data_IF_903037155909
#
_entry.id   IF_903037155909
#
_cell.length_a   1.000
_cell.length_b   1.000
_cell.length_c   1.000
_cell.angle_alpha   90.00
_cell.angle_beta   90.00
_cell.angle_gamma   90.00
#
_symmetry.space_group_name_H-M   'P 1'
#
loop_
_entity.id
_entity.type
_entity.pdbx_description
1 polymer ?
#
# COMPACT_ATOMS: atom_id res chain seq x y z
N UNK A 1 1.49 -7.39 -8.04
CA UNK A 1 2.15 -6.20 -8.09
C UNK A 1 2.26 -5.30 -8.90
N UNK A 2 2.44 -4.37 -8.50
CA UNK A 2 2.43 -3.05 -9.53
C UNK A 2 4.00 -2.53 -9.67
N UNK A 3 4.42 -2.94 -11.16
CA UNK A 3 5.65 -3.10 -11.34
C UNK A 3 6.16 -1.21 -10.84
N UNK A 4 5.65 0.01 -11.22
CA UNK A 4 5.66 1.28 -10.43
C UNK A 4 6.04 1.15 -9.03
N UNK A 5 5.03 0.74 -8.43
CA UNK A 5 5.30 1.35 -6.89
C UNK A 5 6.15 -0.16 -5.81
N UNK A 6 6.08 -1.56 -6.73
CA UNK A 6 6.27 -2.70 -6.21
C UNK A 6 5.44 -2.96 -5.19
N UNK A 7 4.18 -2.17 -5.10
CA UNK A 7 3.52 -2.83 -3.98
C UNK A 7 2.67 -3.61 -4.58
N UNK A 8 2.00 -4.43 -3.45
CA UNK A 8 0.48 -5.29 -4.12
C UNK A 8 -0.51 -4.51 -5.14
N UNK A 9 -0.81 -4.82 -6.18
CA UNK A 9 -1.08 -4.46 -6.96
C UNK A 9 -3.18 -4.52 -6.07
N UNK A 10 -3.76 -3.08 -5.89
CA UNK A 10 -4.89 -3.46 -5.76
C UNK A 10 -5.83 -3.09 -6.55
N UNK A 11 -7.36 -4.09 -6.48
CA UNK A 11 -8.40 -3.83 -7.39
C UNK A 11 -9.35 -3.80 -6.91
N UNK A 12 -10.27 -2.89 -7.16
CA UNK A 12 -11.20 -2.40 -6.83
C UNK A 12 -12.92 -3.25 -7.38
N UNK A 13 -13.64 -4.10 -6.48
CA UNK A 13 -14.48 -4.92 -7.32
C UNK A 13 -15.55 -3.79 -7.68
N UNK A 14 -15.91 -3.81 -8.84
CA UNK A 14 -17.12 -3.32 -9.58
C UNK A 14 -18.58 -3.40 -9.37
N UNK A 15 -18.69 -4.29 -8.26
CA UNK A 15 -20.18 -4.95 -7.96
C UNK A 15 -19.99 -5.00 -6.13
N UNK A 16 -18.87 -5.04 -5.85
CA UNK A 16 -19.16 -5.07 -4.26
C UNK A 16 -18.42 -3.68 -3.93
N UNK A 17 -17.62 -3.36 -4.33
CA UNK A 17 -16.61 -2.18 -4.17
C UNK A 17 -15.74 -2.67 -2.85
N UNK A 18 -15.48 -3.69 -2.60
CA UNK A 18 -14.00 -4.55 -1.92
C UNK A 18 -13.06 -3.61 -2.60
N UNK A 19 -11.79 -3.84 -1.71
CA UNK A 19 -10.50 -3.48 -2.55
C UNK A 19 -9.41 -4.72 -1.99
N UNK A 20 -9.54 -5.02 -3.17
CA UNK A 20 -8.82 -6.46 -3.81
C UNK A 20 -7.74 -6.93 -3.57
N UNK A 21 -6.80 -7.42 -3.45
CA UNK A 21 -5.49 -7.94 -3.42
C UNK A 21 -5.84 -9.30 -4.25
N UNK A 22 -5.36 -9.57 -5.66
CA UNK A 22 -5.12 -10.81 -6.36
C UNK A 22 -4.53 -11.84 -6.00
N UNK A 23 -4.21 -13.34 -5.34
CA UNK A 23 -3.74 -13.96 -5.07
C UNK A 23 -4.04 -15.36 -6.16
N UNK A 24 -3.07 -16.26 -6.82
CA UNK A 24 -3.04 -17.09 -7.26
C UNK A 24 -2.78 -18.44 -6.68
N UNK A 25 -3.33 -19.24 -6.61
CA UNK A 25 -2.43 -20.96 -6.70
C UNK A 25 -1.50 -21.45 -7.29
N UNK A 26 -2.17 -21.03 -8.42
CA UNK A 26 -1.12 -21.48 -10.36
C UNK A 26 -0.18 -20.12 -10.67
N UNK A 27 0.73 -20.32 -10.87
CA UNK A 27 1.43 -19.51 -11.90
C UNK A 27 1.01 -19.72 -12.86
N UNK A 28 0.66 -20.36 -13.87
CA UNK A 28 -0.15 -20.45 -15.48
C UNK A 28 -1.16 -19.33 -15.02
N UNK A 29 -2.15 -19.61 -14.02
CA UNK A 29 -3.94 -18.43 -13.86
C UNK A 29 -3.44 -17.64 -13.43
N UNK A 30 -2.28 -17.11 -12.49
CA UNK A 30 -1.44 -15.66 -12.52
C UNK A 30 -0.88 -15.29 -14.03
N UNK A 31 -0.46 -16.16 -15.15
CA UNK A 31 0.12 -15.19 -15.86
C UNK A 31 -1.23 -14.83 -17.29
N UNK A 32 -2.40 -16.11 -16.73
CA UNK A 32 -3.29 -15.89 -18.47
C UNK A 32 -3.96 -14.33 -17.39
N UNK A 33 -4.10 -14.53 -15.88
CA UNK A 33 -4.91 -13.09 -15.63
C UNK A 33 -4.21 -11.97 -16.21
N UNK A 34 -2.83 -11.77 -15.82
CA UNK A 34 -2.05 -11.05 -15.88
C UNK A 34 -2.14 -10.28 -17.45
N UNK A 35 -2.06 -11.32 -18.71
CA UNK A 35 -2.22 -10.73 -19.85
C UNK A 35 -3.58 -9.94 -20.03
N UNK A 36 -4.56 -10.50 -19.22
CA UNK A 36 -5.74 -10.49 -19.35
C UNK A 36 -6.06 -8.26 -19.38
N UNK A 37 -5.32 -8.23 -18.03
CA UNK A 37 -4.86 -7.01 -17.03
C UNK A 37 -4.27 -6.12 -18.07
N UNK A 38 -3.10 -6.72 -18.43
CA UNK A 38 -2.42 -5.77 -19.93
C UNK A 38 -2.67 -5.48 -20.66
N UNK A 39 -3.97 -6.44 -21.21
CA UNK A 39 -4.82 -5.78 -22.55
C UNK A 39 -5.72 -4.90 -22.10
N UNK A 40 -5.93 -4.37 -20.74
CA UNK A 40 -6.55 -3.39 -20.46
C UNK A 40 -5.54 -2.21 -20.14
N UNK A 41 -4.73 -2.54 -20.35
CA UNK A 41 -3.71 -1.40 -20.06
C UNK A 41 -2.84 -1.28 -18.83
N UNK A 42 -3.23 -2.34 -17.91
CA UNK A 42 -2.88 -2.29 -16.41
C UNK A 42 -1.81 -3.25 -16.20
N UNK A 43 -0.49 -3.45 -16.36
CA UNK A 43 0.49 -4.25 -16.26
C UNK A 43 1.19 -4.54 -14.89
N UNK A 44 1.14 -5.85 -14.59
CA UNK A 44 0.97 -6.38 -13.63
C UNK A 44 1.99 -6.94 -13.33
N UNK A 45 3.08 -6.98 -12.20
CA UNK A 45 4.22 -8.05 -12.11
C UNK A 45 3.90 -8.57 -11.11
N UNK A 46 4.10 -10.29 -11.16
CA UNK A 46 3.86 -11.84 -10.83
C UNK A 46 5.04 -11.59 -9.40
N UNK A 47 4.66 -11.70 -8.50
CA UNK A 47 5.66 -12.61 -7.36
C UNK A 47 5.32 -13.74 -6.43
N UNK A 48 5.92 -14.47 -6.17
CA UNK A 48 6.14 -15.60 -5.33
C UNK A 48 5.53 -14.99 -3.87
N UNK A 49 4.96 -15.42 -3.36
CA UNK A 49 4.97 -15.42 -2.04
C UNK A 49 4.79 -17.28 -1.20
N UNK A 50 6.08 -16.80 -0.59
CA UNK A 50 6.62 -18.09 0.63
C UNK A 50 5.14 -18.25 2.07
N UNK A 51 5.10 -19.47 2.20
CA UNK A 51 4.31 -19.43 3.87
C UNK A 51 4.79 -18.70 4.98
N UNK A 52 6.38 -18.90 5.03
CA UNK A 52 6.73 -17.75 5.82
C UNK A 52 6.24 -16.49 6.37
N UNK A 53 5.80 -15.85 5.15
CA UNK A 53 5.34 -14.40 4.65
C UNK A 53 3.79 -13.92 4.66
N UNK A 54 3.29 -15.23 4.46
CA UNK A 54 2.00 -15.27 4.90
C UNK A 54 1.64 -13.97 6.06
N UNK A 55 1.62 -14.10 6.84
CA UNK A 55 0.91 -13.61 8.13
C UNK A 55 1.93 -12.45 7.85
N UNK A 56 2.93 -11.83 7.65
CA UNK A 56 3.67 -10.71 7.78
C UNK A 56 2.76 -9.70 6.17
N UNK A 57 2.82 -10.55 5.37
CA UNK A 57 2.04 -10.00 3.78
C UNK A 57 0.32 -9.74 4.19
N UNK A 58 -0.21 -10.53 4.83
CA UNK A 58 -1.80 -10.04 5.48
C UNK A 58 -1.73 -8.95 6.61
N UNK A 59 -0.91 -8.85 7.29
CA UNK A 59 -1.36 -7.91 8.20
C UNK A 59 -0.72 -6.75 7.42
N UNK A 60 0.17 -6.48 6.69
CA UNK A 60 0.80 -4.99 5.95
C UNK A 60 -0.85 -4.68 4.96
N UNK A 61 -1.07 -5.49 4.41
CA UNK A 61 -3.23 -5.23 3.97
C UNK A 61 -3.75 -4.04 4.51
N UNK A 62 -3.74 -4.40 5.88
CA UNK A 62 -4.39 -3.49 6.72
C UNK A 62 -4.22 -1.97 6.27
N UNK A 63 -2.69 -2.03 6.37
CA UNK A 63 -1.98 -1.02 6.71
C UNK A 63 -2.31 0.16 4.79
N UNK A 64 -2.46 -0.68 4.14
CA UNK A 64 -2.66 -0.45 2.50
C UNK A 64 -4.73 0.10 2.22
N UNK A 65 -5.19 -0.13 3.66
CA UNK A 65 -6.44 -0.29 3.22
C UNK A 65 -7.52 -1.06 2.35
N UNK A 66 -6.75 -2.81 2.06
CA UNK A 66 -7.03 -4.23 1.30
C UNK A 66 -7.83 -4.52 2.59
N UNK A 67 -9.62 -4.91 2.14
CA UNK A 67 -10.08 -5.71 2.98
C UNK A 67 -10.70 -7.25 2.67
N UNK A 68 -10.21 -7.22 1.41
CA UNK A 68 -10.16 -8.40 0.59
C UNK A 68 -9.33 -9.59 -0.10
N UNK A 69 -9.52 -10.08 -0.17
CA UNK A 69 -8.18 -11.56 -1.25
C UNK A 69 -8.94 -11.87 -2.20
N UNK A 70 -8.82 -11.75 -3.36
CA UNK A 70 -9.36 -12.44 -4.79
C UNK A 70 -8.34 -13.73 -5.05
N UNK A 71 -9.17 -15.00 -4.86
CA UNK A 71 -8.18 -16.38 -5.10
C UNK A 71 -8.84 -16.74 -6.14
N UNK A 72 -7.81 -17.17 -7.59
CA UNK A 72 -7.97 -17.60 -8.52
C UNK A 72 -8.95 -16.56 -9.22
N UNK A 73 -8.93 -15.47 -9.25
CA UNK A 73 -9.53 -14.57 -10.28
C UNK A 73 -9.57 -15.08 -11.98
N UNK A 74 -10.55 -15.38 -12.40
CA UNK A 74 -10.85 -15.76 -13.78
C UNK A 74 -10.63 -17.51 -13.71
N UNK A 75 -10.27 -18.29 -12.57
CA UNK A 75 -9.97 -19.53 -12.84
C UNK A 75 -11.51 -20.37 -12.44
N UNK A 76 -11.40 -22.10 -12.71
CA UNK A 76 -12.65 -22.71 -12.38
C UNK A 76 -13.32 -22.32 -11.15
N UNK A 77 -12.49 -21.75 -9.96
CA UNK A 77 -13.15 -21.86 -8.56
C UNK A 77 -12.17 -20.40 -7.82
N UNK A 78 -13.25 -19.26 -8.19
CA UNK A 78 -12.52 -18.18 -7.45
C UNK A 78 -13.53 -18.06 -6.28
N UNK A 79 -12.85 -17.83 -5.26
CA UNK A 79 -13.23 -17.37 -4.27
C UNK A 79 -12.85 -16.18 -3.61
N UNK A 80 -13.86 -15.56 -2.84
CA UNK A 80 -13.16 -14.07 -2.21
C UNK A 80 -12.72 -14.38 -0.26
N UNK A 81 -11.90 -13.69 -0.30
CA UNK A 81 -11.95 -13.86 1.71
C UNK A 81 -11.45 -12.59 2.16
N UNK A 82 -12.66 -11.93 2.86
CA UNK A 82 -12.07 -11.13 3.80
C UNK A 82 -11.15 -11.50 4.96
N UNK A 83 -9.90 -10.02 4.83
CA UNK A 83 -9.11 -10.03 5.43
C UNK A 83 -8.87 -10.36 6.41
N UNK A 84 -10.32 -10.02 7.92
CA UNK A 84 -10.50 -10.30 8.69
C UNK A 84 -10.58 -11.29 9.16
N UNK A 85 -10.94 -12.56 8.62
CA UNK A 85 -11.04 -13.66 8.36
C UNK A 85 -10.02 -15.02 8.99
N UNK A 86 -9.01 -14.11 8.04
CA UNK A 86 -7.24 -14.76 7.56
C UNK A 86 -6.52 -14.15 9.18
N UNK A 87 -6.79 -12.98 9.47
CA UNK A 87 -5.71 -11.91 10.15
C UNK A 87 -6.76 -11.16 11.19
N UNK A 88 -6.45 -11.94 12.57
CA UNK A 88 -6.92 -10.74 13.64
C UNK A 88 -5.98 -10.02 13.63
N UNK A 89 -6.48 -8.22 14.11
CA UNK A 89 -6.06 -6.96 14.04
C UNK A 89 -6.58 -6.72 15.39
N UNK A 90 -5.79 -6.79 16.82
CA UNK A 90 -5.83 -5.96 18.02
C UNK A 90 -6.57 -4.63 17.57
N UNK A 91 -7.59 -4.70 18.38
CA UNK A 91 -7.85 -3.44 18.61
C UNK A 91 -7.26 -2.13 19.04
N UNK A 92 -7.10 -1.12 18.86
CA UNK A 92 -6.14 0.06 19.02
C UNK A 92 -6.05 0.21 20.64
N UNK A 93 -7.25 0.32 20.97
CA UNK A 93 -7.64 0.09 23.01
C UNK A 93 -6.61 -0.88 23.48
N UNK A 94 -6.72 -1.88 22.64
CA UNK A 94 -5.77 -2.63 23.26
C UNK A 94 -4.10 -2.85 23.30
N UNK A 95 -3.86 -1.76 22.94
CA UNK A 95 -2.66 -1.24 22.56
C UNK A 95 -1.44 -1.09 24.21
N UNK A 96 -0.68 -2.02 24.32
CA UNK A 96 0.24 -1.31 25.67
C UNK A 96 0.08 0.28 25.82
N UNK A 97 0.01 0.71 27.33
CA UNK A 97 0.02 2.58 27.81
C UNK A 97 1.30 2.93 26.90
N UNK A 98 1.19 3.51 26.05
CA UNK A 98 2.07 4.80 25.67
C UNK A 98 2.48 4.19 24.14
N UNK A 99 1.74 3.47 23.55
CA UNK A 99 2.17 2.53 22.61
C UNK A 99 0.72 3.24 21.57
N UNK A 100 1.18 4.00 20.04
CA UNK A 100 0.28 4.65 19.18
C UNK A 100 0.11 3.87 18.18
N UNK A 101 -0.87 3.33 17.77
CA UNK A 101 -0.75 3.12 16.10
C UNK A 101 -1.07 3.58 15.15
N UNK A 102 0.08 4.41 13.95
CA UNK A 102 0.03 4.88 13.69
C UNK A 102 -0.08 4.35 12.10
N UNK A 103 -0.90 4.62 11.40
CA UNK A 103 -1.60 4.47 9.97
C UNK A 103 -2.47 4.89 9.27
N UNK A 104 -2.26 5.05 7.97
CA UNK A 104 -3.36 5.45 7.12
C UNK A 104 -4.05 5.18 5.94
N UNK A 105 -4.88 4.40 6.19
CA UNK A 105 -4.66 3.67 5.18
C UNK A 105 -6.05 3.47 4.06
N UNK A 106 -6.48 5.06 4.21
CA UNK A 106 -7.32 5.36 3.60
C UNK A 106 -6.57 6.77 2.53
N UNK A 107 -5.09 6.96 2.97
CA UNK A 107 -4.25 7.34 2.40
C UNK A 107 -3.70 6.59 1.16
N UNK A 108 -2.77 5.62 1.81
CA UNK A 108 -2.66 4.26 1.04
C UNK A 108 -3.23 4.33 0.36
N UNK A 109 -4.51 3.95 0.12
CA UNK A 109 -5.44 3.48 -0.95
C UNK A 109 -5.44 4.31 -2.12
N UNK A 110 -6.08 5.25 -1.58
CA UNK A 110 -6.10 6.29 -2.78
C UNK A 110 -4.29 6.49 -3.26
N UNK A 111 -3.90 6.48 -2.95
CA UNK A 111 -2.56 6.69 -3.59
C UNK A 111 -2.01 5.40 -4.10
N UNK A 112 -2.25 4.55 -3.90
CA UNK A 112 -1.93 3.26 -4.71
C UNK A 112 -3.04 3.39 -6.05
N UNK A 113 -4.24 3.74 -6.19
CA UNK A 113 -5.07 4.03 -6.77
C UNK A 113 -4.53 4.85 -7.72
N UNK A 114 -4.55 6.05 -7.42
CA UNK A 114 -3.77 7.73 -8.19
C UNK A 114 -2.57 7.45 -8.77
N UNK A 115 -1.91 6.04 -8.44
CA UNK A 115 -0.40 5.61 -8.83
C UNK A 115 -0.60 4.96 -9.86
N UNK A 116 -1.54 4.01 -9.70
CA UNK A 116 -1.64 2.92 -10.78
C UNK A 116 -2.72 3.47 -11.82
N UNK A 117 -3.46 4.08 -11.83
CA UNK A 117 -3.65 4.88 -12.89
C UNK A 117 -2.71 6.13 -13.52
N UNK A 118 -2.15 6.45 -12.80
CA UNK A 118 -1.57 7.57 -13.78
C UNK A 118 -0.15 6.69 -14.25
N UNK A 119 0.06 5.55 -13.91
CA UNK A 119 1.26 4.83 -14.83
C UNK A 119 0.55 4.37 -15.76
N UNK A 120 -0.50 3.87 -16.30
CA UNK A 120 -0.96 2.79 -17.27
C UNK A 120 -0.85 3.55 -17.77
N UNK A 121 -0.19 4.80 -18.52
CA UNK A 121 0.21 5.61 -19.88
C UNK A 121 1.79 6.08 -19.53
N UNK A 122 2.88 5.76 -20.69
CA UNK A 122 3.78 6.55 -20.59
C UNK A 122 3.85 7.93 -20.37
N UNK A 123 2.90 8.26 -21.05
CA UNK A 123 2.63 9.69 -21.00
C UNK A 123 1.17 10.21 -20.55
N UNK A 124 1.22 10.23 -18.95
CA UNK A 124 -0.19 10.31 -18.46
C UNK A 124 -0.33 12.13 -18.81
N UNK A 125 -1.84 11.80 -19.70
CA UNK A 125 -2.51 13.27 -19.04
C UNK A 125 -3.07 13.49 -17.93
N UNK A 126 -3.79 14.60 -18.10
CA UNK A 126 -4.37 14.90 -16.57
C UNK A 126 -5.71 14.76 -16.96
N UNK A 127 -6.78 14.06 -16.50
CA UNK A 127 -7.60 13.61 -16.94
C UNK A 127 -8.89 14.47 -15.44
N UNK A 128 -10.01 14.50 -15.45
CA UNK A 128 -10.43 14.97 -14.48
C UNK A 128 -10.51 14.31 -13.01
N UNK A 129 -10.56 12.79 -13.69
CA UNK A 129 -10.81 11.48 -13.20
C UNK A 129 -9.35 11.53 -12.11
N UNK A 130 -8.38 11.74 -12.91
CA UNK A 130 -7.14 12.01 -12.13
C UNK A 130 -6.84 12.79 -11.36
N UNK A 131 -7.40 13.98 -11.43
CA UNK A 131 -7.33 15.07 -10.19
C UNK A 131 -8.36 14.70 -9.60
N UNK A 132 -9.90 14.27 -9.44
CA UNK A 132 -10.03 13.88 -8.61
C UNK A 132 -9.76 12.79 -7.15
N UNK A 133 -8.99 12.09 -8.00
CA UNK A 133 -8.05 10.49 -7.05
C UNK A 133 -7.21 12.10 -6.44
N UNK A 134 -6.18 12.79 -7.04
CA UNK A 134 -5.07 13.87 -6.83
C UNK A 134 -5.75 14.04 -5.51
N UNK A 135 -6.93 15.05 -5.90
CA UNK A 135 -7.76 15.46 -4.31
C UNK A 135 -8.07 15.00 -3.30
N UNK A 136 -8.83 13.70 -3.13
CA UNK A 136 -8.91 12.77 -2.34
C UNK A 136 -7.76 12.27 -1.56
N UNK A 137 -7.03 11.87 -2.13
CA UNK A 137 -5.13 11.95 -1.76
C UNK A 137 -4.68 12.79 -0.97
N UNK A 138 -4.80 14.18 -1.55
CA UNK A 138 -4.39 15.32 -0.58
C UNK A 138 -5.26 15.50 0.70
N UNK A 139 -6.79 14.95 0.43
CA UNK A 139 -7.87 15.52 1.82
C UNK A 139 -7.18 14.31 2.92
N UNK A 140 -6.93 13.40 2.24
CA UNK A 140 -6.41 12.00 3.09
C UNK A 140 -4.92 12.36 3.95
N UNK A 141 -4.31 12.93 3.05
CA UNK A 141 -2.67 13.26 3.16
C UNK A 141 -3.19 14.00 4.52
N UNK A 142 -4.11 15.47 4.27
CA UNK A 142 -3.87 16.40 5.29
C UNK A 142 -4.57 16.17 6.51
N UNK A 143 -5.76 14.64 7.00
CA UNK A 143 -5.93 14.27 8.04
C UNK A 143 -5.39 13.06 9.25
N UNK A 144 -3.85 12.98 7.77
CA UNK A 144 -3.41 11.58 8.50
C UNK A 144 -2.64 12.12 9.57
N UNK A 145 -1.90 10.76 10.46
CA UNK A 145 -1.14 11.11 11.44
C UNK A 145 0.13 10.19 11.03
N UNK A 146 1.19 11.08 11.27
CA UNK A 146 3.35 10.69 10.62
C UNK A 146 3.45 10.18 11.54
N UNK A 147 4.63 9.35 11.01
CA UNK A 147 5.89 8.94 11.64
C UNK A 147 6.92 9.93 11.47
N UNK A 148 7.33 10.59 12.00
CA UNK A 148 8.61 11.13 11.97
C UNK A 148 9.80 10.48 12.37
N UNK A 149 11.25 10.65 11.74
CA UNK A 149 12.52 9.88 12.00
C UNK A 149 13.08 11.05 12.75
N UNK A 150 13.62 10.67 13.92
CA UNK A 150 14.48 11.48 15.17
C UNK A 150 16.05 11.24 15.16
N UNK A 151 16.73 11.49 15.23
CA UNK A 151 18.19 10.77 14.87
C UNK A 151 18.57 11.62 16.82
N UNK A 152 20.11 10.89 17.06
CA UNK A 152 20.25 11.56 18.08
C UNK A 152 20.71 13.03 18.22
N UNK A 153 20.19 13.67 19.52
CA UNK A 153 20.45 15.16 19.70
C UNK A 153 19.04 16.03 19.23
N UNK A 154 17.93 14.82 18.85
CA UNK A 154 16.52 15.29 18.48
C UNK A 154 16.81 16.10 16.77
N UNK A 155 17.69 15.58 16.02
CA UNK A 155 17.71 16.35 14.87
C UNK A 155 16.93 15.26 13.38
N UNK A 156 16.34 16.31 12.98
CA UNK A 156 15.94 15.39 11.96
C UNK A 156 16.54 14.94 10.72
N UNK A 157 16.63 13.96 10.27
CA UNK A 157 17.25 13.44 8.94
C UNK A 157 16.35 13.99 7.58
N UNK A 158 17.23 14.90 6.59
CA UNK A 158 17.01 15.05 5.24
C UNK A 158 17.32 14.08 4.07
N UNK A 159 16.61 14.22 3.18
CA UNK A 159 17.26 13.34 2.34
C UNK A 159 17.07 14.75 1.07
N UNK A 160 18.58 14.70 0.23
CA UNK A 160 18.95 15.54 -0.92
C UNK A 160 18.82 15.03 -1.73
N UNK A 161 17.71 15.59 -2.67
CA UNK A 161 17.41 15.14 -4.23
C UNK A 161 18.63 15.86 -5.25
N UNK A 162 18.87 15.32 -5.92
CA UNK A 162 20.10 15.53 -7.51
C UNK A 162 19.83 16.89 -7.60
N UNK A 163 18.46 17.93 -7.38
CA UNK A 163 18.50 19.30 -7.54
C UNK A 163 18.48 20.20 -6.78
N UNK A 164 19.18 19.45 -5.48
CA UNK A 164 19.72 20.31 -4.60
C UNK A 164 18.26 20.39 -3.07
N UNK A 165 17.52 20.18 -3.61
CA UNK A 165 16.30 20.34 -2.95
C UNK A 165 16.48 19.37 -1.38
N UNK A 166 15.90 19.46 -0.37
CA UNK A 166 16.10 19.05 0.85
C UNK A 166 14.53 18.55 1.42
N UNK A 167 14.75 17.55 1.80
CA UNK A 167 12.93 16.41 2.07
C UNK A 167 13.17 16.24 3.40
N UNK A 168 12.09 16.23 4.35
CA UNK A 168 12.31 15.20 5.59
C UNK A 168 11.15 14.30 5.42
N UNK A 169 11.81 13.07 5.49
CA UNK A 169 10.87 11.89 5.04
C UNK A 169 10.01 11.73 6.30
N UNK A 170 8.40 11.86 6.20
CA UNK A 170 7.49 11.29 6.99
C UNK A 170 6.92 9.76 6.45
N UNK A 171 6.70 9.01 7.40
CA UNK A 171 6.14 7.63 7.07
C UNK A 171 4.57 7.32 7.38
N UNK A 172 3.90 6.96 6.65
CA UNK A 172 2.53 6.49 6.78
C UNK A 172 2.23 5.74 7.55
N UNK A 173 3.20 4.72 8.20
CA UNK A 173 3.16 3.62 9.13
C UNK A 173 4.59 3.24 9.46
N UNK A 174 4.77 2.40 10.40
CA UNK A 174 5.94 2.03 11.13
C UNK A 174 6.35 0.90 10.43
N UNK A 175 5.98 0.33 9.40
CA UNK A 175 6.49 -0.59 8.09
C UNK A 175 7.26 -0.38 7.61
N UNK A 176 6.82 1.00 7.01
CA UNK A 176 7.76 2.37 6.18
C UNK A 176 8.71 2.76 6.88
N UNK A 177 8.18 3.43 8.11
CA UNK A 177 9.85 3.40 8.95
C UNK A 177 10.52 2.62 8.76
N UNK A 178 10.69 1.48 8.94
CA UNK A 178 11.31 0.38 9.51
C UNK A 178 12.17 0.32 7.73
N UNK A 179 11.58 0.51 7.12
CA UNK A 179 12.25 -0.07 5.85
C UNK A 179 13.59 1.50 5.73
N UNK A 180 12.89 2.18 6.15
CA UNK A 180 13.91 3.50 5.92
C UNK A 180 15.03 3.19 6.74
N UNK A 181 14.68 3.27 8.31
CA UNK A 181 15.80 2.74 9.71
C UNK A 181 16.19 1.59 9.53
N UNK A 182 16.30 0.81 8.88
CA UNK A 182 17.34 -0.45 8.66
C UNK A 182 18.46 -0.55 9.40
N UNK A 183 19.13 0.74 9.73
CA UNK A 183 20.26 0.33 9.91
C UNK A 183 20.17 0.93 11.96
N UNK A 184 18.98 1.37 12.15
CA UNK A 184 18.47 1.52 13.62
C UNK A 184 19.05 2.85 14.42
N UNK A 185 19.68 3.82 13.34
CA UNK A 185 19.87 5.16 13.55
C UNK A 185 18.66 6.20 14.51
N UNK A 186 17.52 5.77 14.23
CA UNK A 186 16.51 6.88 14.31
C UNK A 186 15.68 6.28 15.44
N UNK A 187 14.86 6.94 15.86
CA UNK A 187 13.51 6.89 16.81
C UNK A 187 12.60 7.43 16.23
N UNK A 188 11.17 7.20 16.76
CA UNK A 188 10.00 7.76 16.27
C UNK A 188 9.65 8.77 17.06
N UNK A 189 8.88 10.09 16.11
CA UNK A 189 8.07 10.75 16.74
C UNK A 189 6.78 10.88 15.82
N UNK A 190 5.82 11.07 16.94
CA UNK A 190 4.29 11.20 15.76
C UNK A 190 3.72 12.62 15.69
N UNK A 191 3.80 12.96 14.75
CA UNK A 191 3.13 14.32 14.61
C UNK A 191 1.65 14.03 13.34
N UNK A 192 0.64 15.17 13.46
CA UNK A 192 -0.27 15.14 12.89
C UNK A 192 -0.23 15.55 11.54
#
# INVERSE_FOLDING_TARGET
>A
LSPCTKMPFVYCDPETFDDEVLLFRTEELAKNTAKEFLEKKIPLQLAKLDNKQFLIFYSSLYAMGVNELSLDLGGEKPAKVALNELVRRPDASQLPEGQIRVENPELMLTSLYFMQELRRSPKPQVTPELKEMEEEMLAHFRKGTYIMAIQDKNMVPFLKLKKGDAYQPIFTDIGEFQKFNREKKCHTAVVP
#
